data_IF_198566521700
#
_entry.id   IF_198566521700
#
_cell.length_a   1.000
_cell.length_b   1.000
_cell.length_c   1.000
_cell.angle_alpha   90.00
_cell.angle_beta   90.00
_cell.angle_gamma   90.00
#
_symmetry.space_group_name_H-M   'P 1'
#
loop_
_entity.id
_entity.type
_entity.pdbx_description
1 polymer ?
#
# COMPACT_ATOMS: atom_id res chain seq x y z
N UNK A 1 0.40 -4.14 -10.81
CA UNK A 1 0.07 -4.90 -11.92
C UNK A 1 0.48 -3.63 -13.03
N UNK A 2 0.76 -4.14 -13.95
CA UNK A 2 0.76 -3.74 -15.70
C UNK A 2 0.91 -4.39 -16.17
N UNK A 3 -0.43 -4.45 -17.22
CA UNK A 3 -0.62 -4.84 -18.22
C UNK A 3 0.45 -5.50 -19.69
N UNK A 4 0.30 -7.13 -19.70
CA UNK A 4 1.30 -7.62 -20.47
C UNK A 4 3.16 -6.81 -19.80
N UNK A 5 3.39 -6.11 -18.87
CA UNK A 5 4.64 -5.40 -18.73
C UNK A 5 4.76 -4.15 -19.37
N UNK A 6 3.71 -3.46 -19.80
CA UNK A 6 3.87 -2.44 -20.42
C UNK A 6 3.58 -1.19 -19.49
N UNK A 7 4.16 -0.29 -19.49
CA UNK A 7 4.13 1.07 -18.71
C UNK A 7 4.46 2.28 -19.59
N UNK A 8 3.50 3.18 -19.75
CA UNK A 8 3.18 4.19 -20.37
C UNK A 8 3.38 5.39 -19.46
N UNK A 9 4.71 5.89 -19.52
CA UNK A 9 5.21 7.58 -19.30
C UNK A 9 4.54 7.98 -20.35
N UNK A 10 4.54 9.63 -19.37
CA UNK A 10 4.22 10.81 -20.58
C UNK A 10 5.31 11.03 -21.48
N UNK A 11 6.43 10.46 -21.33
CA UNK A 11 8.02 10.46 -23.05
C UNK A 11 8.07 9.47 -23.38
N UNK A 12 7.99 8.30 -22.63
CA UNK A 12 8.57 6.84 -23.17
C UNK A 12 7.67 5.55 -22.53
N UNK A 13 7.49 4.62 -23.29
CA UNK A 13 6.45 3.25 -23.06
C UNK A 13 7.84 2.34 -22.60
N UNK A 14 8.25 1.61 -21.37
CA UNK A 14 8.97 0.98 -21.24
C UNK A 14 8.39 -0.66 -21.32
N UNK A 15 8.78 -1.52 -21.39
CA UNK A 15 8.58 -3.25 -21.21
C UNK A 15 9.12 -3.99 -20.47
N UNK A 16 8.54 -3.79 -18.92
CA UNK A 16 9.00 -4.68 -17.97
C UNK A 16 9.09 -6.18 -18.73
N UNK A 17 9.51 -6.55 -17.53
CA UNK A 17 9.93 -8.85 -17.59
C UNK A 17 8.40 -9.14 -17.25
N UNK A 18 7.61 -9.77 -17.84
CA UNK A 18 6.38 -10.40 -17.33
C UNK A 18 6.93 -11.50 -15.88
N UNK A 19 6.23 -11.02 -14.58
CA UNK A 19 6.53 -11.87 -13.65
C UNK A 19 5.72 -12.89 -13.24
N UNK A 20 3.96 -12.35 -13.49
CA UNK A 20 3.05 -12.84 -13.24
C UNK A 20 2.57 -13.89 -14.78
N UNK A 21 2.42 -15.33 -13.84
CA UNK A 21 2.66 -15.60 -15.76
C UNK A 21 1.05 -16.06 -16.01
N UNK A 22 0.79 -16.46 -17.05
CA UNK A 22 -0.53 -16.85 -17.62
C UNK A 22 -1.59 -17.35 -16.66
N UNK A 23 -2.47 -17.15 -16.39
CA UNK A 23 -3.35 -16.38 -17.20
C UNK A 23 -3.05 -14.92 -17.04
N UNK A 24 -2.77 -14.54 -16.13
CA UNK A 24 -2.43 -13.17 -16.11
C UNK A 24 -1.73 -12.18 -16.94
N UNK A 25 -0.45 -12.59 -17.08
CA UNK A 25 0.70 -12.22 -17.95
C UNK A 25 1.09 -10.42 -17.67
N UNK A 26 0.84 -10.33 -16.28
CA UNK A 26 1.48 -8.68 -15.96
C UNK A 26 2.69 -9.20 -15.50
N UNK A 27 3.51 -7.63 -15.30
CA UNK A 27 4.63 -7.61 -14.63
C UNK A 27 3.35 -6.93 -13.00
N UNK A 28 3.91 -7.53 -11.63
CA UNK A 28 3.51 -7.30 -10.48
C UNK A 28 4.59 -7.30 -9.51
N UNK A 29 4.61 -6.11 -8.46
CA UNK A 29 5.60 -5.71 -7.45
C UNK A 29 6.33 -4.82 -7.87
N UNK A 30 6.49 -4.89 -8.86
CA UNK A 30 7.54 -3.87 -8.95
C UNK A 30 8.61 -4.60 -8.59
N UNK A 31 10.01 -4.12 -8.30
CA UNK A 31 11.66 -4.51 -8.45
C UNK A 31 12.11 -4.56 -6.89
N UNK A 32 12.06 -3.65 -6.23
CA UNK A 32 12.61 -2.94 -4.62
C UNK A 32 12.73 -3.69 -3.85
N UNK A 33 11.42 -4.51 -3.54
CA UNK A 33 11.90 -5.27 -2.64
C UNK A 33 12.39 -6.70 -2.31
N UNK A 34 13.00 -6.67 -3.46
CA UNK A 34 14.37 -7.63 -4.16
C UNK A 34 15.37 -6.82 -3.85
N UNK A 35 15.73 -5.62 -3.50
CA UNK A 35 17.16 -5.32 -3.43
C UNK A 35 17.81 -5.12 -1.75
N UNK A 36 19.17 -5.63 -1.71
CA UNK A 36 19.33 -4.65 -0.64
C UNK A 36 19.58 -3.34 -0.66
N UNK A 37 19.32 -2.81 0.35
CA UNK A 37 19.26 -1.58 0.75
C UNK A 37 20.59 -1.33 1.79
N UNK A 38 21.60 -0.02 1.42
CA UNK A 38 22.46 0.35 2.54
C UNK A 38 21.88 1.50 3.76
N UNK A 39 22.07 0.94 4.87
CA UNK A 39 22.12 1.72 6.09
C UNK A 39 23.02 2.57 5.85
N UNK A 40 22.37 4.05 6.04
CA UNK A 40 23.14 5.10 5.61
C UNK A 40 23.65 5.87 7.62
N UNK A 41 22.26 6.05 8.00
CA UNK A 41 22.21 6.57 9.57
C UNK A 41 21.07 6.09 10.34
N UNK A 42 22.11 5.87 11.39
CA UNK A 42 21.03 5.08 12.47
C UNK A 42 21.14 6.28 14.06
N UNK A 43 20.06 6.01 14.82
CA UNK A 43 20.31 6.59 16.20
C UNK A 43 19.29 5.97 17.05
N UNK A 44 19.55 6.07 18.13
CA UNK A 44 18.62 5.59 19.64
C UNK A 44 19.12 6.85 20.43
N UNK A 45 17.62 6.91 21.44
CA UNK A 45 17.85 7.32 22.81
C UNK A 45 16.99 6.93 23.57
N UNK A 46 16.44 7.85 24.39
CA UNK A 46 15.54 6.97 25.62
C UNK A 46 13.94 7.18 25.17
N UNK A 47 13.87 7.68 24.13
CA UNK A 47 12.52 7.96 23.65
C UNK A 47 12.66 7.66 22.11
N UNK A 48 13.43 7.15 21.30
CA UNK A 48 12.83 6.60 19.77
C UNK A 48 14.03 6.04 19.88
N UNK A 49 14.26 5.05 18.69
CA UNK A 49 15.36 4.25 17.49
C UNK A 49 15.14 4.61 15.82
N UNK A 50 15.56 5.17 15.68
CA UNK A 50 15.60 5.24 13.95
C UNK A 50 16.59 4.65 13.31
N UNK A 51 16.13 4.29 11.74
CA UNK A 51 17.39 3.87 10.74
C UNK A 51 16.51 4.30 9.64
N UNK A 52 17.96 4.63 8.76
CA UNK A 52 17.47 5.14 7.25
C UNK A 52 18.42 4.60 6.58
N UNK A 53 17.61 4.08 5.54
CA UNK A 53 18.52 2.88 4.48
C UNK A 53 18.27 3.58 3.30
N UNK A 54 18.75 3.21 2.49
CA UNK A 54 19.24 3.81 0.60
C UNK A 54 19.31 3.23 -0.13
N UNK A 55 18.59 3.09 -1.36
CA UNK A 55 19.29 2.33 -2.47
C UNK A 55 18.85 3.33 -3.62
N UNK A 56 20.35 3.53 -4.18
CA UNK A 56 20.52 3.93 -5.71
C UNK A 56 20.05 2.64 -6.47
N UNK A 57 19.38 3.66 -7.65
CA UNK A 57 18.95 2.54 -8.81
C UNK A 57 19.52 3.34 -9.96
N UNK A 58 20.52 2.35 -10.80
CA UNK A 58 21.47 3.64 -11.87
C UNK A 58 21.32 1.96 -12.78
N UNK A 59 22.49 2.15 -13.86
CA UNK A 59 22.95 1.23 -14.76
C UNK A 59 23.63 0.08 -14.60
N UNK A 60 23.95 0.26 -13.26
CA UNK A 60 24.48 -1.45 -12.55
C UNK A 60 23.15 -1.98 -12.08
N UNK A 61 22.27 -1.80 -12.00
CA UNK A 61 20.56 -2.61 -11.41
C UNK A 61 20.37 -3.65 -12.96
N UNK A 62 20.52 -4.64 -12.53
CA UNK A 62 19.68 -5.65 -13.32
C UNK A 62 18.44 -5.22 -14.41
N UNK A 63 17.81 -4.64 -13.61
CA UNK A 63 16.34 -4.00 -13.90
C UNK A 63 16.21 -2.94 -14.67
N UNK A 64 17.66 -1.71 -15.04
CA UNK A 64 18.37 -0.68 -15.44
C UNK A 64 17.34 -1.16 -17.29
N UNK A 65 17.89 -2.03 -17.41
CA UNK A 65 17.56 -1.91 -19.08
C UNK A 65 16.08 -2.17 -19.65
N UNK A 66 15.19 -2.70 -18.53
CA UNK A 66 13.89 -2.60 -18.80
C UNK A 66 13.10 -0.94 -18.56
N UNK A 67 14.08 -0.24 -17.16
CA UNK A 67 13.09 1.09 -16.74
C UNK A 67 14.65 1.96 -16.67
N UNK A 68 14.78 2.34 -18.05
CA UNK A 68 16.04 3.01 -17.95
C UNK A 68 16.03 4.66 -17.19
N UNK A 69 15.27 4.46 -15.99
CA UNK A 69 15.20 6.12 -15.42
C UNK A 69 15.63 6.04 -13.72
N UNK A 70 17.07 6.83 -13.80
CA UNK A 70 17.50 6.70 -12.32
C UNK A 70 17.07 7.04 -11.38
N UNK A 71 17.11 6.99 -10.06
CA UNK A 71 16.46 7.29 -9.01
C UNK A 71 17.26 6.81 -7.31
N UNK A 72 17.17 7.43 -6.35
CA UNK A 72 17.13 7.31 -5.28
C UNK A 72 16.01 6.98 -4.00
N UNK A 73 15.82 5.82 -3.38
CA UNK A 73 15.72 5.47 -2.60
C UNK A 73 15.18 5.32 -1.32
N UNK A 74 14.82 5.74 -0.43
CA UNK A 74 15.48 6.35 0.50
C UNK A 74 13.58 5.63 1.74
N UNK A 75 14.44 5.06 2.79
CA UNK A 75 13.73 4.43 3.78
C UNK A 75 13.46 5.17 4.78
N UNK A 76 13.07 5.73 5.71
CA UNK A 76 13.52 5.79 7.32
C UNK A 76 12.45 5.27 8.22
N UNK A 77 12.51 4.62 9.06
CA UNK A 77 11.91 3.90 9.93
C UNK A 77 12.15 4.34 11.45
N UNK A 78 11.41 4.97 11.71
CA UNK A 78 11.16 5.22 13.46
C UNK A 78 10.14 4.44 14.55
N UNK A 79 10.90 4.18 15.59
CA UNK A 79 9.85 3.41 16.47
C UNK A 79 10.02 4.46 17.92
N UNK A 80 8.69 4.93 18.36
CA UNK A 80 8.62 5.25 19.65
C UNK A 80 7.66 4.98 20.22
N UNK A 81 7.44 5.18 21.34
CA UNK A 81 5.99 5.41 21.87
C UNK A 81 4.53 5.93 21.06
N UNK A 82 5.01 6.32 20.00
CA UNK A 82 3.76 7.09 18.99
C UNK A 82 3.66 5.93 18.27
N UNK A 83 4.48 4.64 18.01
CA UNK A 83 4.24 4.01 16.99
C UNK A 83 5.52 3.11 16.27
N UNK A 84 5.31 2.86 15.17
CA UNK A 84 6.38 2.25 13.96
C UNK A 84 6.16 3.36 13.02
N UNK A 85 6.64 4.32 12.78
CA UNK A 85 6.60 5.18 11.64
C UNK A 85 7.39 4.86 10.09
N UNK A 86 6.98 5.12 9.05
CA UNK A 86 8.08 4.69 7.74
C UNK A 86 7.61 5.89 7.01
N UNK A 87 8.94 6.97 6.68
CA UNK A 87 8.73 7.77 5.65
C UNK A 87 9.82 6.88 4.80
N UNK A 88 9.19 6.80 3.44
CA UNK A 88 9.73 6.83 2.03
C UNK A 88 9.90 8.31 1.22
N UNK A 89 11.19 8.14 0.33
CA UNK A 89 11.12 9.63 -0.01
C UNK A 89 12.35 8.50 -1.45
N UNK A 90 11.35 8.65 -2.90
CA UNK A 90 11.90 8.99 -4.15
C UNK A 90 12.73 10.51 -4.52
N UNK A 91 14.15 10.13 -5.23
CA UNK A 91 14.62 11.24 -5.98
C UNK A 91 14.71 11.39 -7.24
N UNK A 92 14.52 11.72 -8.19
CA UNK A 92 14.59 11.66 -9.53
C UNK A 92 15.97 11.86 -10.20
N UNK A 93 17.20 11.28 -10.42
CA UNK A 93 18.03 11.43 -10.49
C UNK A 93 18.19 11.61 -12.12
N UNK A 94 17.25 11.22 -13.01
CA UNK A 94 17.59 11.71 -13.97
C UNK A 94 17.07 12.78 -14.95
N UNK A 95 17.16 12.88 -16.37
CA UNK A 95 16.61 14.28 -17.04
C UNK A 95 15.87 13.79 -17.36
N UNK A 96 14.95 12.65 -17.19
CA UNK A 96 13.57 12.43 -17.69
C UNK A 96 12.70 12.17 -17.03
N UNK A 97 11.29 11.87 -16.75
CA UNK A 97 10.27 11.70 -15.67
C UNK A 97 10.52 10.40 -15.40
N UNK A 98 10.23 10.57 -14.01
CA UNK A 98 10.34 9.38 -13.36
C UNK A 98 8.67 8.68 -13.06
N UNK A 99 8.50 7.56 -13.64
CA UNK A 99 6.78 7.16 -13.31
C UNK A 99 6.94 6.55 -11.69
N UNK A 100 5.65 7.11 -11.13
CA UNK A 100 5.82 6.76 -9.86
C UNK A 100 4.32 5.83 -9.66
N UNK A 101 4.53 4.56 -8.91
CA UNK A 101 3.50 4.20 -8.07
C UNK A 101 3.89 3.33 -7.20
N UNK A 102 3.24 3.73 -5.78
CA UNK A 102 3.82 2.92 -4.20
C UNK A 102 3.06 2.45 -3.86
N UNK A 103 3.23 0.90 -3.51
CA UNK A 103 2.21 0.30 -2.74
C UNK A 103 3.34 -0.54 -1.60
N UNK A 104 2.44 -0.66 -0.22
CA UNK A 104 2.86 -1.44 0.67
C UNK A 104 2.11 -2.86 0.66
N UNK A 105 2.38 -3.80 0.53
CA UNK A 105 2.03 -5.39 1.02
C UNK A 105 2.12 -5.56 2.80
N UNK A 106 1.42 -4.72 3.41
CA UNK A 106 1.21 -5.04 4.98
C UNK A 106 0.53 -6.66 4.98
N UNK A 107 0.63 -6.92 5.43
CA UNK A 107 0.63 -8.22 6.33
C UNK A 107 0.21 -7.85 8.28
N UNK A 108 -0.99 -8.57 7.94
CA UNK A 108 -1.40 -8.15 9.80
C UNK A 108 -1.77 -9.64 10.18
N UNK A 109 -1.10 -10.33 10.94
CA UNK A 109 -1.53 -11.63 11.66
C UNK A 109 -3.53 -11.63 12.35
N UNK A 110 -3.64 -12.38 11.98
CA UNK A 110 -4.89 -12.60 12.69
C UNK A 110 -5.65 -14.22 13.49
N UNK A 111 -5.33 -13.97 14.91
CA UNK A 111 -5.22 -12.43 15.45
C UNK A 111 -4.06 -11.87 15.52
N UNK A 112 -4.02 -11.12 16.33
CA UNK A 112 -3.08 -10.26 16.53
C UNK A 112 -2.68 -9.83 18.02
N UNK A 113 -3.48 -10.24 18.87
CA UNK A 113 -3.82 -10.17 20.31
C UNK A 113 -3.35 -11.77 20.81
N UNK A 114 -2.48 -12.19 22.04
CA UNK A 114 -2.32 -12.89 22.43
C UNK A 114 -3.16 -13.35 23.09
N UNK A 115 -3.94 -14.82 22.43
CA UNK A 115 -4.98 -15.09 23.49
C UNK A 115 -5.83 -15.05 22.47
N UNK A 116 -6.39 -14.27 21.49
CA UNK A 116 -7.40 -13.93 20.61
C UNK A 116 -8.15 -14.93 19.64
N UNK A 117 -8.89 -14.52 19.03
CA UNK A 117 -9.33 -15.67 17.86
C UNK A 117 -9.56 -14.50 16.49
N UNK A 118 -9.83 -15.44 15.91
CA UNK A 118 -9.71 -15.22 14.51
C UNK A 118 -10.93 -14.47 14.28
N UNK A 119 -12.21 -15.12 14.37
CA UNK A 119 -13.59 -14.57 14.49
C UNK A 119 -13.91 -13.23 15.25
N UNK A 120 -12.81 -13.04 15.92
CA UNK A 120 -12.78 -11.29 16.65
C UNK A 120 -12.37 -10.05 16.08
N UNK A 121 -11.61 -10.15 15.39
CA UNK A 121 -10.95 -9.75 14.39
C UNK A 121 -12.04 -8.27 13.31
N UNK A 122 -12.04 -7.76 13.73
CA UNK A 122 -12.73 -6.80 12.99
C UNK A 122 -12.04 -5.65 12.12
N UNK A 123 -12.20 -5.00 10.85
CA UNK A 123 -11.56 -4.41 9.87
C UNK A 123 -12.41 -3.38 9.51
N UNK A 124 -11.71 -2.00 9.52
CA UNK A 124 -12.52 -0.92 8.85
C UNK A 124 -11.70 -0.57 8.17
N UNK A 125 -12.32 -0.28 6.82
CA UNK A 125 -11.35 0.57 6.08
C UNK A 125 -12.27 1.06 5.57
N UNK A 126 -12.09 2.77 5.18
CA UNK A 126 -12.83 3.77 4.92
C UNK A 126 -13.07 4.10 3.40
N UNK A 127 -13.73 4.09 2.68
CA UNK A 127 -13.60 3.24 1.25
C UNK A 127 -15.07 3.92 0.92
N UNK A 128 -14.83 4.56 -0.55
CA UNK A 128 -16.05 5.25 -1.14
C UNK A 128 -16.47 4.62 -2.74
N UNK A 129 -15.76 3.66 -3.56
CA UNK A 129 -16.12 3.02 -4.70
C UNK A 129 -14.83 1.90 -4.73
N UNK A 130 -15.43 1.20 -5.05
CA UNK A 130 -15.24 -0.20 -5.34
C UNK A 130 -14.78 -0.15 -7.31
N UNK A 131 -13.31 -0.59 -7.51
CA UNK A 131 -12.44 -0.48 -8.88
C UNK A 131 -12.70 -1.60 -8.78
N UNK A 132 -13.69 -2.21 -10.20
CA UNK A 132 -13.97 -3.43 -10.76
C UNK A 132 -12.37 -4.23 -11.37
N UNK A 133 -12.52 -4.93 -11.51
CA UNK A 133 -11.21 -5.97 -12.09
C UNK A 133 -11.66 -6.67 -12.87
N UNK A 134 -10.48 -7.35 -13.84
CA UNK A 134 -11.06 -8.23 -14.63
C UNK A 134 -10.34 -9.42 -14.27
N UNK A 135 -10.79 -10.76 -15.16
CA UNK A 135 -10.03 -11.78 -14.86
C UNK A 135 -8.66 -12.08 -14.71
N UNK A 136 -7.86 -11.12 -15.10
CA UNK A 136 -6.33 -10.96 -15.11
C UNK A 136 -6.07 -9.86 -13.90
N UNK A 137 -6.76 -9.75 -13.12
CA UNK A 137 -7.24 -8.60 -12.17
C UNK A 137 -6.28 -6.91 -12.24
N UNK A 138 -7.02 -6.63 -13.99
CA UNK A 138 -6.59 -5.14 -14.20
C UNK A 138 -7.69 -4.47 -14.21
N UNK A 139 -7.92 -2.89 -13.99
CA UNK A 139 -8.96 -2.17 -13.95
C UNK A 139 -10.06 -2.43 -14.99
N UNK A 140 -10.94 -2.39 -14.93
CA UNK A 140 -11.83 -2.30 -16.24
C UNK A 140 -12.77 -0.88 -16.60
N UNK A 141 -11.92 0.18 -15.64
CA UNK A 141 -11.79 1.46 -15.58
C UNK A 141 -13.74 1.86 -14.80
N UNK A 142 -14.46 0.86 -14.64
CA UNK A 142 -15.30 1.36 -13.60
C UNK A 142 -15.25 1.16 -12.03
N UNK A 143 -15.52 2.50 -11.77
CA UNK A 143 -15.73 2.88 -10.54
C UNK A 143 -17.21 2.49 -9.76
N UNK A 144 -17.48 0.99 -9.41
CA UNK A 144 -18.87 0.61 -8.97
C UNK A 144 -19.08 1.28 -7.50
N UNK A 145 -20.65 1.63 -6.98
CA UNK A 145 -20.98 1.39 -5.76
C UNK A 145 -20.41 0.46 -4.83
N UNK A 146 -20.66 1.03 -4.00
CA UNK A 146 -20.18 0.24 -2.86
C UNK A 146 -21.64 -0.89 -2.70
N UNK A 147 -21.40 -2.58 -2.00
CA UNK A 147 -21.74 -3.52 -2.42
C UNK A 147 -22.20 -3.76 -0.79
N UNK A 148 -23.32 -4.87 -0.11
CA UNK A 148 -23.63 -4.83 1.36
C UNK A 148 -22.28 -5.22 1.58
N UNK A 149 -21.76 -6.09 0.74
CA UNK A 149 -20.26 -6.76 1.33
C UNK A 149 -19.23 -5.85 1.69
N UNK A 150 -18.95 -4.85 0.45
CA UNK A 150 -18.03 -4.01 0.43
C UNK A 150 -18.29 -2.74 2.17
N UNK A 151 -19.85 -2.34 2.30
CA UNK A 151 -20.11 -1.44 3.70
C UNK A 151 -19.47 -2.22 4.78
N UNK A 152 -19.56 -3.33 4.92
CA UNK A 152 -19.07 -4.49 6.25
C UNK A 152 -17.18 -3.68 6.38
N UNK A 153 -16.20 -3.59 5.71
CA UNK A 153 -15.28 -2.70 5.76
C UNK A 153 -15.86 -1.29 6.49
N UNK A 154 -16.29 -0.72 5.45
CA UNK A 154 -16.73 0.71 5.96
C UNK A 154 -17.18 0.81 7.67
N UNK A 155 -18.19 -0.31 7.81
CA UNK A 155 -18.59 0.37 8.99
C UNK A 155 -17.62 -0.61 10.03
N UNK A 156 -16.95 -1.46 10.19
CA UNK A 156 -15.83 -2.30 10.84
C UNK A 156 -16.48 -3.51 11.09
N UNK A 157 -17.40 -3.76 10.33
CA UNK A 157 -18.28 -5.09 10.69
C UNK A 157 -17.62 -6.14 10.52
N UNK A 158 -16.31 -6.21 9.20
CA UNK A 158 -15.75 -7.21 8.39
C UNK A 158 -14.67 -8.03 8.98
N UNK A 159 -15.26 -9.66 9.35
CA UNK A 159 -13.93 -10.31 10.07
C UNK A 159 -13.14 -10.78 8.33
N UNK A 160 -11.81 -10.34 7.97
CA UNK A 160 -11.32 -10.15 6.90
C UNK A 160 -10.26 -11.76 6.70
N UNK A 161 -10.66 -12.73 7.63
CA UNK A 161 -10.01 -13.87 7.05
C UNK A 161 -10.97 -15.01 7.30
N UNK A 162 -12.18 -14.89 7.67
CA UNK A 162 -13.52 -15.70 7.38
C UNK A 162 -13.74 -15.92 6.56
N UNK A 163 -13.53 -14.75 5.22
CA UNK A 163 -13.97 -15.37 3.82
C UNK A 163 -12.53 -14.65 2.76
N UNK A 164 -12.69 -15.32 1.41
CA UNK A 164 -12.06 -14.85 0.28
C UNK A 164 -11.64 -13.61 0.21
N UNK A 165 -10.59 -12.82 0.67
CA UNK A 165 -10.66 -11.89 -0.39
C UNK A 165 -9.58 -11.83 -1.12
N UNK A 166 -10.00 -11.67 -2.35
CA UNK A 166 -9.09 -12.40 -3.39
C UNK A 166 -8.49 -10.74 -4.70
N UNK A 167 -7.68 -9.66 -4.17
CA UNK A 167 -7.59 -8.24 -4.67
C UNK A 167 -8.62 -7.62 -5.28
N UNK A 168 -9.88 -7.41 -3.90
CA UNK A 168 -10.35 -6.35 -3.60
C UNK A 168 -9.93 -4.60 -3.73
N UNK A 169 -10.22 -4.20 -4.98
CA UNK A 169 -9.71 -2.70 -5.17
C UNK A 169 -10.29 -1.70 -4.51
N UNK A 170 -10.43 -0.97 -3.70
CA UNK A 170 -11.39 0.25 -3.34
C UNK A 170 -10.47 1.35 -3.78
N UNK A 171 -11.20 2.75 -3.90
CA UNK A 171 -10.90 3.82 -3.75
C UNK A 171 -11.21 3.66 -2.35
N UNK A 172 -9.98 4.95 -1.58
CA UNK A 172 -9.66 5.21 -0.25
C UNK A 172 -10.78 6.32 0.21
N UNK A 173 -11.01 7.16 1.41
CA UNK A 173 -11.59 8.17 1.52
C UNK A 173 -10.81 7.97 3.32
N UNK A 174 -11.02 9.54 3.52
CA UNK A 174 -11.19 9.60 5.23
C UNK A 174 -11.96 9.26 5.78
N UNK A 175 -11.19 8.16 6.98
CA UNK A 175 -12.40 8.06 8.28
C UNK A 175 -12.43 8.77 9.11
N UNK A 176 -12.70 7.69 10.44
CA UNK A 176 -12.70 8.60 11.68
C UNK A 176 -12.33 7.49 12.60
N UNK A 177 -11.23 8.19 13.55
CA UNK A 177 -10.53 7.89 15.06
C UNK A 177 -10.79 8.56 16.25
N UNK A 178 -11.71 8.19 16.92
CA UNK A 178 -12.13 8.66 18.25
C UNK A 178 -12.47 9.85 17.75
N UNK A 179 -13.44 10.20 16.78
CA UNK A 179 -13.94 11.27 16.92
C UNK A 179 -12.96 12.61 15.54
N UNK A 180 -11.79 12.46 15.43
CA UNK A 180 -10.99 12.50 14.49
C UNK A 180 -10.83 12.34 13.26
N UNK A 181 -10.35 13.31 12.50
CA UNK A 181 -9.88 12.34 11.21
C UNK A 181 -8.84 11.38 10.73
N UNK A 182 -8.79 10.76 10.24
CA UNK A 182 -8.11 9.23 10.44
C UNK A 182 -8.23 8.81 8.56
N UNK A 183 -7.05 9.09 8.28
CA UNK A 183 -6.43 8.24 6.60
C UNK A 183 -5.58 7.08 6.88
N UNK A 184 -6.48 5.55 7.10
CA UNK A 184 -5.91 4.95 7.56
C UNK A 184 -6.90 3.42 7.25
N UNK A 185 -6.53 2.23 8.21
CA UNK A 185 -7.37 1.52 8.13
C UNK A 185 -7.18 1.28 9.97
N UNK A 186 -8.31 0.34 10.35
CA UNK A 186 -8.12 -0.10 11.93
C UNK A 186 -8.66 -1.55 11.86
N UNK A 187 -7.76 -2.11 12.41
CA UNK A 187 -8.10 -3.69 12.76
C UNK A 187 -8.20 -3.46 14.46
N UNK A 188 -9.31 -4.08 14.58
CA UNK A 188 -9.80 -4.47 16.16
C UNK A 188 -10.09 -5.63 16.09
N UNK A 189 -9.48 -6.38 17.67
CA UNK A 189 -10.19 -7.24 18.13
C UNK A 189 -11.36 -6.90 19.09
N UNK A 190 -12.24 -7.73 18.53
CA UNK A 190 -13.83 -6.91 19.34
C UNK A 190 -14.08 -8.47 20.53
N UNK A 191 -13.05 -8.65 20.66
CA UNK A 191 -13.22 -9.32 22.30
C UNK A 191 -12.53 -8.66 23.87
N UNK A 192 -11.50 -7.70 23.12
CA UNK A 192 -10.42 -6.91 24.13
C UNK A 192 -10.65 -5.81 23.58
N UNK A 193 -11.37 -5.21 22.78
CA UNK A 193 -11.36 -3.81 22.28
C UNK A 193 -9.82 -3.25 21.80
N UNK A 194 -9.18 -4.03 21.91
CA UNK A 194 -7.61 -3.58 21.36
C UNK A 194 -7.94 -3.21 19.93
N UNK A 195 -6.81 -2.44 19.12
CA UNK A 195 -7.23 -1.71 17.95
C UNK A 195 -5.52 -1.70 17.51
N UNK A 196 -5.04 -2.23 16.37
CA UNK A 196 -3.78 -1.71 15.38
C UNK A 196 -4.38 -0.79 14.38
N UNK A 197 -3.85 0.39 14.36
CA UNK A 197 -4.53 1.48 13.46
C UNK A 197 -2.79 1.53 12.43
N UNK A 198 -3.08 1.73 11.36
CA UNK A 198 -2.30 1.98 10.51
C UNK A 198 -2.67 2.80 9.33
N UNK A 199 -2.07 4.11 9.84
CA UNK A 199 -2.30 5.71 8.83
C UNK A 199 -0.99 5.38 7.56
N UNK A 200 -1.60 6.63 7.33
CA UNK A 200 -1.08 6.67 5.51
C UNK A 200 -1.35 7.78 5.35
N UNK A 201 -0.58 8.73 4.74
CA UNK A 201 -0.76 9.97 3.97
C UNK A 201 -1.30 9.95 2.98
N UNK A 202 -1.80 11.04 2.34
CA UNK A 202 -2.95 11.41 1.54
C UNK A 202 -2.80 11.34 -0.21
N UNK A 203 -0.80 10.66 -0.18
CA UNK A 203 -0.86 10.11 -1.30
C UNK A 203 -1.48 8.48 -1.41
N UNK A 204 -1.84 8.08 -0.80
CA UNK A 204 -1.71 7.13 -0.81
C UNK A 204 -3.66 6.90 -1.03
N UNK A 205 -4.14 6.91 -1.91
CA UNK A 205 -5.97 7.11 -2.68
C UNK A 205 -6.39 5.62 -2.71
N UNK A 206 -5.80 4.08 -2.58
CA UNK A 206 -6.55 3.49 -2.96
C UNK A 206 -6.08 2.03 -1.83
N UNK A 207 -6.91 1.18 -2.01
CA UNK A 207 -6.59 0.04 -0.83
C UNK A 207 -6.78 -0.90 -1.56
N UNK A 208 -5.97 -2.14 -1.34
CA UNK A 208 -6.23 -3.68 -1.89
C UNK A 208 -6.37 -4.09 -0.98
N UNK A 209 -7.70 -5.33 -0.82
CA UNK A 209 -7.28 -6.13 0.48
C UNK A 209 -7.81 -7.62 0.08
N UNK A 210 -6.69 -8.19 0.60
CA UNK A 210 -5.99 -9.57 0.13
C UNK A 210 -5.46 -11.01 1.17
N UNK A 211 -6.00 -11.91 0.99
CA UNK A 211 -5.55 -12.77 2.10
C UNK A 211 -5.62 -14.02 2.15
N UNK A 212 -4.73 -14.12 0.82
CA UNK A 212 -4.25 -15.77 0.16
C UNK A 212 -5.45 -16.63 0.33
N UNK A 213 -6.81 -16.66 0.09
CA UNK A 213 -8.07 -17.37 0.16
C UNK A 213 -8.31 -17.15 1.87
N UNK A 214 -8.31 -16.80 2.87
CA UNK A 214 -8.54 -16.81 3.90
C UNK A 214 -7.63 -18.15 4.48
N UNK A 215 -6.45 -19.18 4.23
CA UNK A 215 -5.63 -20.06 4.13
C UNK A 215 -4.83 -19.89 4.93
N UNK A 216 -4.24 -18.76 5.85
CA UNK A 216 -2.81 -18.60 6.16
C UNK A 216 -2.90 -17.63 7.46
N UNK A 217 -4.40 -17.33 7.97
CA UNK A 217 -4.24 -16.55 9.16
C UNK A 217 -3.63 -15.19 8.54
N UNK A 218 -4.15 -14.27 8.33
CA UNK A 218 -3.63 -13.00 7.54
C UNK A 218 -4.15 -12.38 6.89
N UNK A 219 -4.37 -11.00 6.94
CA UNK A 219 -4.86 -10.09 6.16
C UNK A 219 -3.71 -9.32 5.42
N UNK A 220 -4.33 -8.19 4.40
CA UNK A 220 -3.10 -7.64 3.83
C UNK A 220 -4.44 -6.59 3.27
N UNK A 221 -4.53 -5.33 4.22
CA UNK A 221 -4.41 -3.94 3.78
C UNK A 221 -3.35 -3.19 3.10
N UNK A 222 -3.61 -3.30 1.81
CA UNK A 222 -2.38 -2.70 0.94
C UNK A 222 -2.68 -1.03 0.82
N UNK A 223 -1.96 -0.07 1.00
CA UNK A 223 -2.24 1.13 0.45
C UNK A 223 -1.30 1.06 -0.69
N UNK A 224 -2.27 1.89 -1.61
CA UNK A 224 -1.92 2.03 -2.89
C UNK A 224 -1.90 3.84 -3.47
N UNK A 225 -0.72 4.68 -3.90
CA UNK A 225 -0.61 5.74 -4.40
C UNK A 225 -1.51 5.97 -5.79
N UNK A 226 -1.50 4.80 -6.34
CA UNK A 226 -2.22 4.72 -7.81
C UNK A 226 -2.79 3.49 -8.26
N UNK A 227 -3.78 3.80 -8.90
CA UNK A 227 -4.55 1.96 -9.39
C UNK A 227 -4.07 1.21 -9.99
N UNK A 228 -3.83 0.24 -10.07
CA UNK A 228 -3.22 -1.33 -10.58
C UNK A 228 -3.56 0.01 -11.70
N UNK A 229 -2.45 -0.87 -13.08
CA UNK A 229 -2.31 -0.39 -14.28
C UNK A 229 -2.32 0.96 -14.80
N UNK A 230 -2.36 2.25 -13.65
CA UNK A 230 -2.75 3.33 -13.89
C UNK A 230 -2.42 4.11 -15.34
N UNK A 231 -0.50 4.26 -15.40
CA UNK A 231 -0.58 4.81 -16.54
C UNK A 231 -1.10 4.46 -17.89
N UNK A 232 -1.69 2.98 -18.31
CA UNK A 232 -1.98 2.85 -19.24
C UNK A 232 -3.43 2.61 -19.16
N UNK A 233 -4.21 3.04 -18.15
CA UNK A 233 -6.16 3.40 -18.44
C UNK A 233 -6.08 4.89 -18.95
N UNK A 234 -7.54 4.76 -19.36
CA UNK A 234 -8.18 6.29 -20.28
C UNK A 234 -8.65 7.21 -19.24
N UNK A 235 -8.59 6.92 -18.36
CA UNK A 235 -8.94 7.68 -16.90
C UNK A 235 -7.78 8.61 -16.95
N UNK A 236 -8.66 9.61 -16.09
CA UNK A 236 -8.24 11.22 -15.72
C UNK A 236 -7.24 10.29 -14.45
N UNK A 237 -5.75 11.62 -14.44
CA UNK A 237 -4.88 11.14 -13.97
C UNK A 237 -4.86 11.38 -12.38
N UNK A 238 -6.33 12.22 -12.17
CA UNK A 238 -6.68 12.42 -10.88
C UNK A 238 -7.60 11.77 -10.07
N UNK A 239 -8.33 10.76 -11.40
CA UNK A 239 -8.88 9.33 -11.11
C UNK A 239 -7.81 8.27 -10.07
N UNK A 240 -6.94 8.36 -11.21
CA UNK A 240 -5.81 6.94 -11.47
C UNK A 240 -5.15 7.02 -10.35
N UNK A 241 -4.67 7.96 -9.30
CA UNK A 241 -3.85 8.43 -9.15
C UNK A 241 -1.96 8.58 -9.30
N UNK A 242 -2.30 8.43 -10.50
CA UNK A 242 -0.81 7.89 -11.46
C UNK A 242 0.00 9.23 -11.76
N UNK A 243 0.92 9.48 -11.02
CA UNK A 243 1.63 10.38 -11.24
C UNK A 243 3.25 10.16 -12.06
N UNK A 244 4.08 11.43 -12.07
CA UNK A 244 5.81 11.39 -12.90
C UNK A 244 6.31 12.31 -12.14
N UNK A 245 7.18 12.02 -11.16
CA UNK A 245 9.04 12.75 -10.79
C UNK A 245 9.41 13.49 -11.84
N UNK A 246 9.13 14.75 -11.62
CA UNK A 246 10.39 15.36 -12.73
C UNK A 246 11.72 15.43 -12.41
N UNK A 247 12.79 15.77 -13.26
CA UNK A 247 14.20 15.94 -13.21
C UNK A 247 14.63 16.42 -11.77
N UNK A 248 15.24 16.24 -10.91
CA UNK A 248 15.72 16.78 -9.55
C UNK A 248 14.47 16.90 -8.39
N UNK A 249 13.26 16.66 -8.95
CA UNK A 249 11.92 16.27 -7.78
C UNK A 249 12.18 14.95 -6.77
N UNK A 250 11.56 15.53 -6.14
CA UNK A 250 11.43 13.96 -4.97
C UNK A 250 9.46 13.68 -4.98
N UNK A 251 9.37 12.48 -4.30
CA UNK A 251 8.04 12.17 -4.26
C UNK A 251 8.03 11.31 -2.40
N UNK A 252 7.09 11.82 -1.49
CA UNK A 252 7.27 11.30 -0.26
C UNK A 252 5.81 10.77 -0.24
N UNK A 253 6.44 10.14 0.73
CA UNK A 253 5.09 9.44 1.59
C UNK A 253 5.33 8.59 3.21
N UNK A 254 4.25 9.00 3.58
CA UNK A 254 4.16 8.52 5.30
C UNK A 254 3.49 7.13 5.49
N UNK A 255 3.59 6.79 6.69
CA UNK A 255 2.74 5.70 6.88
C UNK A 255 3.28 5.32 8.79
N UNK A 256 2.24 5.09 9.53
CA UNK A 256 2.40 4.80 11.15
C UNK A 256 1.66 3.65 11.42
N UNK A 257 1.99 2.34 12.11
CA UNK A 257 1.54 1.80 13.08
C UNK A 257 1.51 2.04 14.16
N UNK A 258 0.08 1.92 14.59
CA UNK A 258 0.27 2.32 16.30
C UNK A 258 -0.60 1.50 16.55
N UNK A 259 -0.72 1.24 18.26
CA UNK A 259 -1.84 0.32 18.80
C UNK A 259 -2.76 1.62 19.87
N UNK A 260 -4.24 1.33 19.92
CA UNK A 260 -4.69 1.48 20.49
C UNK A 260 -5.84 0.44 21.79
N UNK A 261 -5.46 0.86 23.42
CA UNK A 261 -6.01 0.46 24.27
C UNK A 261 -7.53 0.64 24.23
N UNK A 262 -8.50 -0.50 24.54
CA UNK A 262 -10.01 0.31 24.90
C UNK A 262 -9.43 1.14 26.56
N UNK A 263 -10.73 2.49 26.46
CA UNK A 263 -11.04 3.61 27.41
C UNK A 263 -10.96 2.07 28.67
N UNK A 264 -9.99 2.33 30.04
CA UNK A 264 -10.64 2.00 31.25
C UNK A 264 -11.99 2.55 31.47
N UNK A 265 -13.00 1.48 32.00
CA UNK A 265 -14.10 1.89 32.63
C UNK A 265 -13.48 2.50 34.01
N UNK A 266 -13.82 3.66 34.09
CA UNK A 266 -12.93 3.94 35.58
C UNK A 266 -14.84 3.51 36.87
#
# INVERSE_FOLDING_TARGET
>A
RFANGVLRASDAVYNLPINEAAPYNNHIHGFLHKRAHEVIEHDADNNCAWVKTRYVYDENDEFFSYLPVKFTAEYTFTLSEQGLELNVRFTNNSDVMLPMSLASHTTINAPFVDGGKEEDIRLTVPISKKCELNDRCLPTERLKSLTMYDLEYKNGAKCPVLQVCDNDMYVGETGELDGDNFHGVIAEDAASGKKLCYEVSDEYKFWIIWNDRGMNHYFCPEPMTAMIDAPNLSLERDVTGYTEVKPGDTFETHQRFFTKLPAVEE
#
